data_IF_572797525110
#
_entry.id   IF_572797525110
#
_cell.length_a   1.000
_cell.length_b   1.000
_cell.length_c   1.000
_cell.angle_alpha   90.00
_cell.angle_beta   90.00
_cell.angle_gamma   90.00
#
_symmetry.space_group_name_H-M   'P 1'
#
loop_
_entity.id
_entity.type
_entity.pdbx_description
1 polymer ?
#
# COMPACT_ATOMS: atom_id res chain seq x y z
N UNK A 1 -2.20 5.83 2.98
CA UNK A 1 -2.54 4.59 3.65
C UNK A 1 -1.33 4.18 4.16
N UNK A 2 0.02 3.85 3.51
CA UNK A 2 1.71 3.56 4.23
C UNK A 2 2.02 4.05 5.06
N UNK A 3 1.48 5.32 5.27
CA UNK A 3 1.91 6.07 6.30
C UNK A 3 1.60 5.81 8.03
N UNK A 4 0.43 5.60 8.13
CA UNK A 4 -0.34 5.30 9.30
C UNK A 4 0.32 3.86 9.99
N UNK A 5 0.81 3.00 9.07
CA UNK A 5 1.22 1.44 9.35
C UNK A 5 2.73 1.91 9.45
N UNK A 6 3.50 2.70 8.48
CA UNK A 6 5.05 3.03 9.68
C UNK A 6 4.87 3.50 10.95
N UNK A 7 4.31 4.74 10.76
CA UNK A 7 3.99 5.16 12.17
C UNK A 7 3.45 3.98 13.13
N UNK A 8 3.03 3.68 13.29
CA UNK A 8 2.08 2.42 14.38
C UNK A 8 3.31 1.56 14.33
N UNK A 9 4.08 0.77 13.57
CA UNK A 9 5.21 0.10 13.66
C UNK A 9 6.48 0.73 14.40
N UNK A 10 6.75 1.86 14.03
CA UNK A 10 7.77 2.89 14.78
C UNK A 10 7.03 3.18 16.03
N UNK A 11 6.23 2.96 16.64
CA UNK A 11 5.28 3.49 17.78
C UNK A 11 5.23 2.51 18.58
N UNK A 12 5.21 1.10 17.97
CA UNK A 12 5.55 -0.39 18.67
C UNK A 12 6.98 -0.59 18.83
N UNK A 13 7.96 -0.20 18.06
CA UNK A 13 9.45 -0.54 18.25
C UNK A 13 9.35 0.49 19.40
N UNK A 14 9.09 1.69 19.66
CA UNK A 14 9.73 2.19 20.76
C UNK A 14 9.37 1.93 21.87
N UNK A 15 8.06 1.28 21.97
CA UNK A 15 7.42 0.93 23.39
C UNK A 15 8.06 -0.61 23.72
N UNK A 16 8.47 -1.69 22.89
CA UNK A 16 9.05 -2.59 22.59
C UNK A 16 10.58 -2.15 23.20
N UNK A 17 11.48 -1.25 23.01
CA UNK A 17 12.58 -1.02 23.21
C UNK A 17 12.96 -0.33 24.48
N UNK A 18 11.84 0.18 25.07
CA UNK A 18 11.64 0.80 26.23
C UNK A 18 10.98 -0.15 27.43
N UNK A 19 10.28 -1.40 26.99
CA UNK A 19 9.88 -2.04 27.36
C UNK A 19 11.11 -3.17 28.48
N UNK A 20 11.69 -3.43 27.40
CA UNK A 20 13.19 -3.89 27.39
C UNK A 20 14.21 -3.41 28.40
N UNK A 21 14.30 -2.41 28.31
CA UNK A 21 14.80 -1.82 29.16
C UNK A 21 14.77 -1.84 30.89
N UNK A 22 13.29 -1.24 31.35
CA UNK A 22 12.36 -1.52 31.82
C UNK A 22 12.73 -2.65 32.79
N UNK A 23 12.64 -3.99 31.94
CA UNK A 23 12.68 -4.84 32.30
C UNK A 23 14.29 -5.52 32.70
N UNK A 24 15.47 -4.73 31.98
CA UNK A 24 17.08 -5.14 32.03
C UNK A 24 17.15 -4.69 33.43
N UNK A 25 16.65 -3.37 33.88
CA UNK A 25 16.82 -2.39 34.65
C UNK A 25 16.17 -3.30 36.32
N UNK A 26 14.81 -3.62 36.18
CA UNK A 26 14.85 -4.37 37.60
C UNK A 26 15.70 -5.88 37.52
N UNK A 27 15.69 -6.56 36.15
CA UNK A 27 16.56 -8.21 36.45
C UNK A 27 17.78 -7.42 36.94
N UNK A 28 18.95 -6.29 37.29
CA UNK A 28 19.70 -6.06 37.64
C UNK A 28 19.53 -5.87 39.29
N UNK A 29 18.21 -5.30 39.51
CA UNK A 29 17.85 -5.29 40.87
C UNK A 29 17.45 -6.01 41.52
N UNK A 30 17.82 -7.44 41.15
CA UNK A 30 17.59 -8.82 41.86
C UNK A 30 18.65 -8.90 42.85
N UNK A 31 18.17 -10.10 43.80
CA UNK A 31 19.58 -10.51 44.87
C UNK A 31 20.68 -11.58 44.25
N UNK A 32 19.97 -12.34 43.31
CA UNK A 32 20.75 -12.92 42.13
C UNK A 32 20.29 -11.96 40.32
N UNK A 33 21.21 -11.16 39.74
CA UNK A 33 20.74 -10.45 38.92
C UNK A 33 20.22 -11.69 37.79
N UNK A 34 19.46 -11.33 37.06
CA UNK A 34 19.55 -12.23 36.29
C UNK A 34 19.52 -12.03 34.41
N UNK A 35 19.80 -12.75 33.85
CA UNK A 35 20.34 -12.82 32.40
C UNK A 35 19.40 -11.23 31.76
N UNK A 36 20.08 -10.40 31.20
CA UNK A 36 19.62 -9.46 30.26
C UNK A 36 19.12 -9.93 29.31
N UNK A 37 18.09 -9.04 28.63
CA UNK A 37 17.70 -9.70 27.01
C UNK A 37 18.00 -8.22 26.11
N UNK A 38 18.26 -8.55 25.15
CA UNK A 38 18.42 -7.68 24.45
C UNK A 38 17.19 -7.66 23.44
N UNK A 39 16.95 -6.69 22.25
CA UNK A 39 16.32 -6.54 21.43
C UNK A 39 16.04 -7.10 20.37
N UNK A 40 17.59 -7.88 19.89
CA UNK A 40 17.77 -8.79 18.33
C UNK A 40 17.22 -10.26 19.25
N UNK A 41 17.97 -10.68 20.52
CA UNK A 41 17.11 -12.30 21.44
C UNK A 41 15.84 -12.16 21.18
N UNK A 42 14.86 -10.82 21.60
CA UNK A 42 13.42 -10.72 21.53
C UNK A 42 12.80 -11.01 20.24
N UNK A 43 13.43 -9.85 18.95
CA UNK A 43 13.04 -10.49 17.86
C UNK A 43 13.68 -12.27 17.29
N UNK A 44 14.37 -12.36 17.75
CA UNK A 44 14.74 -14.19 17.25
C UNK A 44 13.79 -15.01 17.61
N UNK A 45 13.51 -14.81 19.55
CA UNK A 45 12.43 -15.80 19.57
C UNK A 45 11.15 -15.12 19.36
N UNK A 46 10.82 -14.20 18.87
CA UNK A 46 9.16 -13.67 17.82
C UNK A 46 9.31 -14.06 17.27
N UNK A 47 10.17 -14.69 16.24
CA UNK A 47 10.34 -15.19 14.87
C UNK A 47 10.46 -16.87 15.28
N UNK A 48 10.69 -17.29 16.16
CA UNK A 48 10.94 -18.54 16.62
C UNK A 48 9.32 -19.19 17.05
N UNK A 49 8.36 -17.99 17.69
CA UNK A 49 7.57 -18.24 18.33
C UNK A 49 6.54 -18.40 17.23
N UNK A 50 7.03 -17.21 16.55
CA UNK A 50 5.28 -17.28 14.95
C UNK A 50 5.93 -18.41 13.77
N UNK A 51 6.85 -18.64 14.27
CA UNK A 51 6.86 -20.51 13.51
C UNK A 51 6.34 -21.44 13.79
N UNK A 52 6.52 -21.55 15.00
CA UNK A 52 5.77 -22.04 16.31
C UNK A 52 4.14 -22.06 16.51
N UNK A 53 3.50 -20.60 16.29
CA UNK A 53 2.27 -20.22 15.71
C UNK A 53 1.75 -20.55 14.49
N UNK A 54 2.59 -20.99 13.86
CA UNK A 54 2.64 -21.67 12.46
C UNK A 54 2.71 -23.45 12.18
N UNK A 55 3.06 -23.91 13.22
CA UNK A 55 3.53 -25.17 13.97
C UNK A 55 2.45 -26.03 14.33
N UNK A 56 1.29 -24.80 15.08
CA UNK A 56 0.11 -25.32 15.83
C UNK A 56 -0.96 -25.41 14.53
N UNK A 57 -0.38 -24.78 12.96
CA UNK A 57 -1.51 -25.40 12.21
C UNK A 57 -1.18 -26.02 11.13
N UNK A 58 -0.16 -27.21 11.61
CA UNK A 58 0.45 -27.70 10.52
C UNK A 58 -0.79 -29.01 9.98
N UNK A 59 -1.51 -28.85 9.10
CA UNK A 59 -2.55 -30.24 8.83
C UNK A 59 -3.73 -29.54 8.82
N UNK A 60 -4.16 -28.54 9.60
CA UNK A 60 -5.87 -28.16 9.54
C UNK A 60 -5.91 -26.99 8.39
N UNK A 61 -5.01 -26.24 7.97
CA UNK A 61 -4.90 -25.11 6.98
C UNK A 61 -4.81 -25.78 5.65
N UNK A 62 -4.70 -26.92 5.28
CA UNK A 62 -3.94 -27.42 4.34
C UNK A 62 -5.18 -28.22 3.61
N UNK A 63 -6.15 -28.40 4.70
CA UNK A 63 -7.64 -28.98 4.10
C UNK A 63 -8.49 -28.10 4.03
N UNK A 64 -8.34 -26.79 4.10
CA UNK A 64 -9.60 -25.98 3.71
C UNK A 64 -9.26 -25.50 2.38
N UNK A 65 -10.46 -25.62 1.90
CA UNK A 65 -10.94 -25.02 0.46
C UNK A 65 -10.23 -24.20 -0.08
N UNK A 66 -9.78 -23.38 0.66
CA UNK A 66 -9.51 -21.83 0.17
C UNK A 66 -7.66 -22.11 0.34
N UNK A 67 -7.51 -22.81 0.70
CA UNK A 67 -6.01 -23.29 0.16
C UNK A 67 -5.52 -23.91 -0.62
N UNK A 68 -6.10 -24.73 -1.46
CA UNK A 68 -5.89 -25.28 -2.42
C UNK A 68 -6.51 -24.15 -3.31
N UNK A 69 -5.31 -24.58 -4.52
CA UNK A 69 -5.16 -23.57 -5.45
C UNK A 69 -6.43 -23.72 -6.65
N UNK A 70 -7.64 -24.90 -6.53
CA UNK A 70 -8.56 -24.51 -7.60
C UNK A 70 -9.45 -23.62 -6.73
N UNK A 71 -9.47 -24.00 -5.60
CA UNK A 71 -10.56 -22.91 -4.45
C UNK A 71 -10.04 -21.16 -4.72
N UNK A 72 -8.90 -21.04 -4.40
CA UNK A 72 -8.14 -19.51 -4.65
C UNK A 72 -8.93 -19.34 -6.11
N UNK A 73 -8.60 -20.04 -7.15
CA UNK A 73 -9.34 -19.47 -8.31
C UNK A 73 -10.49 -19.55 -8.52
N UNK A 74 -11.72 -20.18 -7.86
CA UNK A 74 -12.88 -20.13 -7.57
C UNK A 74 -13.25 -18.82 -6.88
N UNK A 75 -12.73 -18.56 -5.92
CA UNK A 75 -12.99 -16.88 -4.90
C UNK A 75 -12.50 -15.86 -5.85
N UNK A 76 -11.48 -16.38 -6.57
CA UNK A 76 -11.08 -14.98 -7.43
C UNK A 76 -12.09 -14.40 -8.31
N UNK A 77 -12.45 -15.64 -8.92
CA UNK A 77 -13.54 -15.30 -10.32
C UNK A 77 -14.84 -15.02 -9.43
N UNK A 78 -15.29 -15.97 -8.51
CA UNK A 78 -16.58 -15.29 -7.38
C UNK A 78 -16.25 -13.56 -7.34
N UNK A 79 -15.47 -13.26 -6.59
CA UNK A 79 -15.34 -11.84 -6.22
C UNK A 79 -15.24 -10.71 -7.28
N UNK A 80 -14.57 -11.04 -8.20
CA UNK A 80 -14.45 -10.30 -9.46
C UNK A 80 -15.72 -10.04 -10.19
N UNK A 81 -16.51 -11.62 -9.94
CA UNK A 81 -17.74 -11.35 -10.80
C UNK A 81 -18.83 -10.47 -9.87
N UNK A 82 -18.55 -10.47 -8.25
CA UNK A 82 -19.39 -9.64 -7.78
C UNK A 82 -18.95 -8.11 -7.85
N UNK A 83 -17.59 -7.72 -7.64
CA UNK A 83 -17.24 -6.33 -8.04
C UNK A 83 -17.74 -5.76 -9.20
N UNK A 84 -18.08 -6.51 -10.37
CA UNK A 84 -18.25 -6.47 -11.66
C UNK A 84 -18.91 -5.39 -11.66
N UNK A 85 -19.92 -5.13 -10.89
CA UNK A 85 -20.78 -4.62 -11.15
C UNK A 85 -20.87 -2.92 -10.49
N UNK A 86 -20.05 -2.91 -9.69
CA UNK A 86 -19.51 -2.00 -9.12
C UNK A 86 -18.24 -1.20 -9.97
N UNK A 87 -17.75 -2.06 -10.44
CA UNK A 87 -16.91 -1.36 -11.84
C UNK A 87 -17.42 -0.72 -12.74
N UNK A 88 -18.24 -1.53 -12.99
CA UNK A 88 -19.14 -0.86 -14.48
C UNK A 88 -19.56 0.68 -13.81
N UNK A 89 -20.43 0.92 -12.78
CA UNK A 89 -21.18 2.10 -12.33
C UNK A 89 -19.36 3.20 -12.31
N UNK A 90 -18.52 2.69 -11.43
CA UNK A 90 -17.32 3.42 -11.27
C UNK A 90 -16.48 3.78 -13.12
N UNK A 91 -16.53 2.93 -14.14
CA UNK A 91 -16.20 2.99 -15.45
C UNK A 91 -16.83 4.44 -15.57
N UNK A 92 -18.05 4.09 -15.47
CA UNK A 92 -19.47 5.07 -16.33
C UNK A 92 -18.95 6.47 -15.97
N UNK A 93 -18.03 6.32 -14.65
CA UNK A 93 -18.05 8.15 -13.62
C UNK A 93 -16.71 8.31 -14.47
N UNK A 94 -15.79 7.27 -14.60
CA UNK A 94 -14.20 7.67 -14.88
C UNK A 94 -14.23 8.21 -16.85
N UNK A 95 -14.97 7.17 -17.84
CA UNK A 95 -15.16 7.02 -18.42
C UNK A 95 -15.38 9.00 -19.22
N UNK A 96 -16.25 9.63 -18.42
CA UNK A 96 -16.94 10.65 -18.64
C UNK A 96 -15.81 12.23 -17.54
N UNK A 97 -14.98 11.40 -16.82
CA UNK A 97 -14.01 12.27 -16.14
C UNK A 97 -13.02 12.33 -17.20
N UNK A 98 -12.32 11.43 -17.94
CA UNK A 98 -11.10 10.78 -18.72
C UNK A 98 -11.51 12.41 -20.39
N UNK A 99 -12.64 11.59 -20.63
CA UNK A 99 -13.63 12.80 -22.11
C UNK A 99 -13.70 13.88 -21.43
N UNK A 100 -13.89 14.48 -20.17
CA UNK A 100 -13.92 15.90 -19.76
C UNK A 100 -12.07 16.80 -19.54
N UNK A 101 -11.50 15.88 -19.14
CA UNK A 101 -10.02 16.18 -18.90
C UNK A 101 -9.64 15.90 -20.56
N UNK A 102 -9.62 15.11 -21.34
CA UNK A 102 -9.32 15.25 -22.74
C UNK A 102 -9.57 16.93 -23.28
N UNK A 103 -11.07 17.23 -22.93
CA UNK A 103 -11.39 18.00 -23.74
C UNK A 103 -11.03 19.86 -23.13
N UNK A 104 -10.65 19.35 -21.91
CA UNK A 104 -10.74 20.68 -20.97
C UNK A 104 -8.59 20.68 -21.22
N UNK A 105 -8.24 20.08 -21.53
CA UNK A 105 -6.65 20.10 -21.76
C UNK A 105 -6.30 20.63 -23.47
N UNK A 106 -7.35 20.14 -24.46
CA UNK A 106 -7.18 20.69 -25.78
C UNK A 106 -7.88 22.23 -25.99
N UNK A 107 -8.49 22.68 -25.18
CA UNK A 107 -8.71 23.79 -24.55
C UNK A 107 -7.97 24.88 -24.45
N UNK A 108 -7.13 24.05 -22.95
CA UNK A 108 -6.24 24.82 -22.80
C UNK A 108 -4.85 24.92 -23.66
N UNK A 109 -4.87 23.72 -24.47
CA UNK A 109 -3.69 24.03 -25.54
C UNK A 109 -4.05 25.04 -26.42
N UNK A 110 -5.04 25.02 -27.03
CA UNK A 110 -5.42 26.40 -27.53
C UNK A 110 -5.12 27.00 -27.39
N UNK A 111 -5.35 27.80 -26.19
CA UNK A 111 -5.62 28.67 -25.18
C UNK A 111 -4.23 29.35 -24.95
N UNK A 112 -3.67 28.42 -25.06
CA UNK A 112 -2.05 28.27 -24.97
C UNK A 112 -1.35 29.05 -26.46
N UNK A 113 -1.64 28.18 -27.61
CA UNK A 113 -1.13 28.68 -28.67
C UNK A 113 -1.50 29.50 -28.71
N UNK A 114 -3.00 30.46 -29.10
CA UNK A 114 -3.13 31.61 -29.37
C UNK A 114 -1.99 33.17 -28.35
N UNK A 115 -2.17 32.49 -26.90
CA UNK A 115 -1.36 33.72 -26.18
C UNK A 115 0.01 33.31 -26.80
N UNK A 116 0.66 32.96 -26.76
CA UNK A 116 1.67 32.88 -27.66
C UNK A 116 2.02 33.41 -29.21
N UNK A 117 0.97 32.95 -30.17
CA UNK A 117 1.04 33.61 -31.46
C UNK A 117 0.31 35.40 -30.98
N UNK A 118 -0.05 35.24 -30.42
CA UNK A 118 0.04 36.71 -30.09
C UNK A 118 1.08 38.46 -29.25
N UNK A 119 1.59 37.07 -28.47
CA UNK A 119 3.00 37.33 -28.08
C UNK A 119 4.28 37.48 -29.19
N UNK A 120 3.84 36.94 -30.42
CA UNK A 120 4.89 36.96 -31.41
C UNK A 120 5.69 35.62 -31.34
N UNK A 121 5.70 34.98 -30.50
CA UNK A 121 7.01 33.61 -30.37
C UNK A 121 5.70 32.39 -31.34
N UNK A 122 5.82 32.40 -32.17
CA UNK A 122 5.25 31.63 -33.68
C UNK A 122 5.83 30.48 -33.29
N UNK A 123 7.49 30.23 -32.95
CA UNK A 123 8.33 28.84 -32.96
C UNK A 123 7.83 28.23 -31.86
N UNK A 124 7.36 28.68 -30.45
CA UNK A 124 6.74 28.07 -29.65
C UNK A 124 4.79 27.87 -29.36
N UNK A 125 4.53 28.26 -30.66
CA UNK A 125 3.16 28.29 -30.73
C UNK A 125 2.94 26.82 -31.54
N UNK A 126 4.04 27.02 -32.56
CA UNK A 126 4.03 25.48 -33.73
C UNK A 126 4.27 23.79 -32.44
N UNK A 127 5.11 24.79 -31.40
CA UNK A 127 5.21 23.13 -30.97
C UNK A 127 4.12 22.19 -30.21
N UNK A 128 3.42 23.28 -29.62
CA UNK A 128 2.15 23.33 -28.96
C UNK A 128 0.94 22.01 -30.02
N UNK A 129 1.06 22.51 -31.08
CA UNK A 129 -0.28 21.97 -32.06
C UNK A 129 0.23 20.36 -32.37
N UNK A 130 1.13 19.50 -32.09
CA UNK A 130 0.93 18.37 -31.68
C UNK A 130 0.39 17.50 -30.55
N UNK A 131 -0.07 17.99 -29.55
CA UNK A 131 -0.40 17.80 -28.31
C UNK A 131 -1.60 18.23 -28.39
N UNK A 132 -2.36 18.55 -29.27
CA UNK A 132 -4.47 18.88 -29.44
C UNK A 132 -5.06 17.79 -30.19
N UNK A 133 -5.71 17.70 -30.15
CA UNK A 133 -6.37 16.57 -30.68
C UNK A 133 -7.13 17.42 -32.02
N UNK A 134 -6.80 16.25 -32.99
CA UNK A 134 -7.47 16.48 -34.38
C UNK A 134 -8.42 17.11 -34.71
#
# INVERSE_FOLDING_TARGET
>A
MCQHIAKASQARLVVVKNTIHQYNLAALSLEAPAPQITCDEVVEYAFLADFDLLRATDGELDMKPWTQPAGRHAMDKYFKLLRAKEEIVRLNVEIRRVVTWINNEDEFLRHRESELENAGDHDSAVLVRPYRLE
#
